data_IF_959119595674
#
_entry.id   IF_959119595674
#
_cell.length_a   1.000
_cell.length_b   1.000
_cell.length_c   1.000
_cell.angle_alpha   90.00
_cell.angle_beta   90.00
_cell.angle_gamma   90.00
#
_symmetry.space_group_name_H-M   'P 1'
#
loop_
_entity.id
_entity.type
_entity.pdbx_description
1 polymer ?
#
# COMPACT_ATOMS: atom_id res chain seq x y z
N UNK A 1 11.25 4.81 10.73
CA UNK A 1 11.29 3.76 9.76
C UNK A 1 11.73 2.65 9.92
N UNK A 2 11.27 1.53 10.45
CA UNK A 2 11.55 0.75 10.89
C UNK A 2 10.97 -0.69 9.59
N UNK A 3 12.15 -1.20 8.62
CA UNK A 3 12.10 -2.23 7.79
C UNK A 3 10.70 -3.38 8.22
N UNK A 4 10.21 -3.65 7.26
CA UNK A 4 9.16 -5.21 7.79
C UNK A 4 9.38 -6.17 7.60
N UNK A 5 11.04 -6.11 7.02
CA UNK A 5 11.89 -6.70 7.06
C UNK A 5 13.29 -7.17 7.22
N UNK A 6 14.05 -7.33 8.15
CA UNK A 6 14.92 -8.13 8.28
C UNK A 6 15.81 -9.00 7.47
N UNK A 7 16.29 -9.06 6.48
CA UNK A 7 17.02 -10.33 5.86
C UNK A 7 18.40 -10.80 6.26
N UNK A 8 18.53 -10.06 7.81
CA UNK A 8 19.62 -10.81 8.22
C UNK A 8 19.82 -11.96 8.98
N UNK A 9 18.91 -12.44 9.12
CA UNK A 9 19.05 -13.77 9.84
C UNK A 9 17.69 -14.68 9.64
N UNK A 10 17.79 -15.24 8.29
CA UNK A 10 16.70 -16.19 8.10
C UNK A 10 15.60 -16.57 9.22
N UNK A 11 15.28 -16.13 10.41
CA UNK A 11 13.99 -16.33 11.12
C UNK A 11 12.90 -15.25 10.54
N UNK A 12 11.52 -16.25 10.43
CA UNK A 12 10.50 -15.51 10.32
C UNK A 12 9.90 -15.43 11.61
N UNK A 13 9.92 -13.95 11.08
CA UNK A 13 8.67 -13.38 12.63
C UNK A 13 7.39 -13.05 12.33
N UNK A 14 6.84 -13.53 13.46
CA UNK A 14 5.12 -13.42 13.29
C UNK A 14 4.74 -12.08 13.17
N UNK A 15 4.29 -11.25 11.85
CA UNK A 15 3.96 -10.04 11.64
C UNK A 15 2.69 -10.41 11.50
N UNK A 16 1.86 -9.03 12.65
CA UNK A 16 0.22 -8.93 12.39
C UNK A 16 -0.10 -8.78 11.06
N UNK A 17 -1.09 -8.99 10.67
CA UNK A 17 -2.03 -8.82 8.85
C UNK A 17 -1.94 -7.29 8.96
N UNK A 18 -2.14 -6.46 10.12
CA UNK A 18 -2.20 -4.64 9.66
C UNK A 18 -0.77 -4.35 9.37
N UNK A 19 0.23 -5.22 10.17
CA UNK A 19 1.30 -4.23 9.57
C UNK A 19 2.11 -4.83 8.48
N UNK A 20 1.58 -5.81 8.14
CA UNK A 20 2.30 -6.47 7.27
C UNK A 20 1.59 -6.15 5.91
N UNK A 21 0.23 -5.60 5.51
CA UNK A 21 -0.47 -5.04 4.67
C UNK A 21 -1.03 -3.46 4.54
N UNK A 22 -0.29 -2.82 5.48
CA UNK A 22 -0.21 -1.46 5.67
C UNK A 22 -0.16 -0.81 4.25
N UNK A 23 -0.97 0.05 4.10
CA UNK A 23 -1.27 1.11 2.78
C UNK A 23 -1.16 2.17 3.61
N UNK A 24 0.19 2.75 3.22
CA UNK A 24 -0.09 4.64 4.17
C UNK A 24 -0.50 5.35 3.34
N UNK A 25 -0.94 4.86 2.35
CA UNK A 25 -1.12 6.07 1.00
C UNK A 25 -2.26 7.17 1.61
N UNK A 26 -3.29 6.77 2.68
CA UNK A 26 -4.20 7.99 3.43
C UNK A 26 -3.83 7.66 5.11
N UNK A 27 -4.45 8.99 5.38
CA UNK A 27 -4.42 8.99 7.08
C UNK A 27 -6.08 8.85 7.17
N UNK A 28 -6.67 7.84 8.64
CA UNK A 28 -8.00 7.83 8.71
C UNK A 28 -8.97 8.87 8.77
N UNK A 29 -8.30 9.87 8.98
CA UNK A 29 -9.45 11.08 8.72
C UNK A 29 -9.44 11.37 7.21
N UNK A 30 -9.05 11.42 6.16
CA UNK A 30 -8.89 11.46 4.84
C UNK A 30 -9.28 10.73 4.06
N UNK A 31 -8.99 8.98 4.21
CA UNK A 31 -9.36 8.07 3.85
C UNK A 31 -11.05 8.01 3.60
N UNK A 32 -11.42 8.31 5.02
CA UNK A 32 -12.63 8.10 5.28
C UNK A 32 -13.43 9.75 4.80
N UNK A 33 -13.28 10.85 4.34
CA UNK A 33 -13.64 11.83 4.24
C UNK A 33 -13.80 12.19 2.31
N UNK A 34 -12.84 11.34 2.09
CA UNK A 34 -12.72 10.99 0.53
C UNK A 34 -13.51 10.20 -0.45
N UNK A 35 -13.70 8.91 0.41
CA UNK A 35 -14.30 7.72 0.02
C UNK A 35 -15.99 7.95 0.89
N UNK A 36 -15.99 8.77 1.66
CA UNK A 36 -17.48 8.42 2.22
C UNK A 36 -19.03 8.29 1.02
N UNK A 37 -18.50 8.80 0.21
CA UNK A 37 -19.47 8.95 -1.37
C UNK A 37 -20.11 7.39 -1.64
N UNK A 38 -18.69 6.51 -1.79
CA UNK A 38 -18.57 4.96 -2.20
C UNK A 38 -18.65 4.09 -0.40
N UNK A 39 -19.01 3.98 0.38
CA UNK A 39 -18.51 3.68 1.57
C UNK A 39 -19.84 3.77 2.40
N UNK A 40 -20.66 5.22 2.37
CA UNK A 40 -21.58 5.14 3.47
C UNK A 40 -22.89 5.75 2.59
N UNK A 41 -22.68 5.78 1.38
CA UNK A 41 -23.91 6.06 0.34
C UNK A 41 -24.43 5.10 -0.16
N UNK A 42 -26.09 5.28 -0.51
CA UNK A 42 -26.30 3.72 -1.62
C UNK A 42 -25.74 4.28 -2.79
N UNK A 43 -25.25 2.94 -3.35
CA UNK A 43 -24.23 2.98 -4.50
C UNK A 43 -25.37 3.03 -5.84
N UNK A 44 -25.43 4.32 -6.49
CA UNK A 44 -26.07 4.59 -7.97
C UNK A 44 -25.18 4.54 -9.16
N UNK A 45 -24.08 4.28 -8.87
CA UNK A 45 -23.60 4.22 -9.93
C UNK A 45 -22.86 5.52 -10.76
N UNK A 46 -23.20 6.38 -9.87
CA UNK A 46 -22.77 8.26 -10.43
C UNK A 46 -20.83 8.16 -10.96
N UNK A 47 -20.78 9.23 -12.11
CA UNK A 47 -19.55 9.29 -12.30
C UNK A 47 -18.27 9.11 -11.19
N UNK A 48 -19.30 10.41 -10.04
CA UNK A 48 -18.30 10.53 -8.89
C UNK A 48 -17.64 9.42 -8.17
N UNK A 49 -19.00 8.34 -7.96
CA UNK A 49 -18.73 7.09 -7.00
C UNK A 49 -17.54 5.91 -8.21
N UNK A 50 -17.65 6.22 -9.54
CA UNK A 50 -16.82 5.84 -10.24
C UNK A 50 -15.58 5.85 -10.60
N UNK A 51 -15.23 7.21 -10.17
CA UNK A 51 -13.98 7.92 -10.24
C UNK A 51 -13.49 7.55 -9.13
N UNK A 52 -14.34 7.94 -7.82
CA UNK A 52 -13.46 7.50 -6.29
C UNK A 52 -13.12 6.23 -6.15
N UNK A 53 -14.10 5.52 -6.78
CA UNK A 53 -13.20 3.85 -6.90
C UNK A 53 -12.05 3.68 -7.24
N UNK A 54 -11.96 4.25 -8.60
CA UNK A 54 -10.93 3.49 -9.56
C UNK A 54 -9.62 4.63 -9.10
N UNK A 55 -10.16 5.46 -8.30
CA UNK A 55 -8.88 6.57 -7.65
C UNK A 55 -8.42 5.65 -6.97
N UNK A 56 -9.18 5.17 -5.61
CA UNK A 56 -8.63 4.25 -4.39
C UNK A 56 -7.70 3.10 -5.07
N UNK A 57 -8.11 2.75 -6.06
CA UNK A 57 -7.74 1.20 -6.41
C UNK A 57 -6.56 1.83 -7.48
N UNK A 58 -6.23 2.53 -7.91
CA UNK A 58 -5.27 3.54 -8.57
C UNK A 58 -3.99 3.34 -7.60
N UNK A 59 -4.40 4.27 -6.45
CA UNK A 59 -3.64 5.12 -5.72
C UNK A 59 -2.89 3.19 -4.72
N UNK A 60 -3.73 2.27 -4.69
CA UNK A 60 -3.16 0.60 -4.17
C UNK A 60 -2.43 0.56 -4.86
N UNK A 61 -2.44 0.24 -6.32
CA UNK A 61 -2.01 -0.52 -7.36
C UNK A 61 -0.27 0.29 -7.67
N UNK A 62 -0.32 1.60 -7.27
CA UNK A 62 1.08 2.59 -7.75
C UNK A 62 1.84 2.19 -6.37
N UNK A 63 1.03 2.06 -5.00
CA UNK A 63 1.54 1.65 -3.94
C UNK A 63 2.83 0.27 -3.90
N UNK A 64 1.96 -0.72 -4.59
CA UNK A 64 2.02 -1.84 -4.50
C UNK A 64 3.43 -2.06 -5.49
N UNK A 65 3.52 -1.29 -6.96
CA UNK A 65 4.66 -1.37 -7.67
C UNK A 65 5.63 -0.22 -7.38
N UNK A 66 5.30 0.09 -6.55
CA UNK A 66 6.81 1.64 -5.71
C UNK A 66 7.31 0.45 -4.42
N UNK A 67 6.46 0.12 -3.67
CA UNK A 67 7.21 -0.99 -2.96
C UNK A 67 8.01 -2.34 -3.41
N UNK A 68 7.35 -3.04 -4.42
CA UNK A 68 8.01 -3.72 -5.15
C UNK A 68 9.14 -3.81 -5.61
N UNK A 69 9.47 -2.06 -6.62
CA UNK A 69 10.70 -2.18 -6.92
C UNK A 69 11.62 -0.97 -6.06
N UNK A 70 11.01 -0.63 -5.10
CA UNK A 70 12.15 -0.17 -4.34
C UNK A 70 12.65 -1.52 -3.43
N UNK A 71 12.32 -2.66 -3.35
CA UNK A 71 12.88 -3.97 -3.11
C UNK A 71 14.26 -4.22 -3.98
N UNK A 72 13.54 -4.52 -5.28
CA UNK A 72 14.38 -4.64 -6.37
C UNK A 72 15.69 -4.22 -6.34
N UNK A 73 15.88 -2.31 -5.85
CA UNK A 73 17.54 -1.64 -5.72
C UNK A 73 17.95 -2.24 -4.83
N UNK A 74 17.67 -2.35 -3.66
CA UNK A 74 18.65 -2.67 -2.61
C UNK A 74 18.92 -3.98 -2.44
N UNK A 75 18.60 -5.19 -3.47
CA UNK A 75 19.12 -6.57 -3.81
C UNK A 75 19.87 -6.16 -4.67
N UNK A 76 20.10 -5.93 -5.49
CA UNK A 76 21.07 -5.96 -6.67
C UNK A 76 22.09 -4.79 -5.56
N UNK A 77 21.97 -3.93 -5.27
CA UNK A 77 23.02 -3.06 -4.38
C UNK A 77 24.36 -4.34 -3.37
N UNK A 78 23.61 -4.67 -3.35
CA UNK A 78 24.29 -5.81 -2.14
C UNK A 78 24.69 -6.57 -2.87
N UNK A 79 24.89 -6.85 -4.52
CA UNK A 79 25.61 -7.92 -5.42
C UNK A 79 26.52 -7.13 -6.78
N UNK A 80 27.33 -6.22 -6.14
CA UNK A 80 28.19 -5.56 -6.52
C UNK A 80 29.26 -5.47 -5.55
N UNK A 81 30.08 -6.58 -5.16
CA UNK A 81 31.24 -6.94 -4.52
C UNK A 81 31.81 -8.20 -5.10
N UNK A 82 32.54 -7.86 -6.55
CA UNK A 82 33.61 -8.66 -6.78
C UNK A 82 34.39 -7.72 -7.08
#
# INVERSE_FOLDING_TARGET
MSAIFDFGNGNFEHVPIKRASAFPGFCKTHDQEIFQPIDEEVWTGSDKQVFLLAYRALCLELYAKFSASFYRTQTCASFSRK
#
